data_IF_249049990503
#
_entry.id   IF_249049990503
#
_cell.length_a   1.000
_cell.length_b   1.000
_cell.length_c   1.000
_cell.angle_alpha   90.00
_cell.angle_beta   90.00
_cell.angle_gamma   90.00
#
_symmetry.space_group_name_H-M   'P 1'
#
loop_
_entity.id
_entity.type
_entity.pdbx_description
1 polymer ?
#
# COMPACT_ATOMS: atom_id res chain seq x y z
N UNK A 1 -3.28 -4.06 8.52
CA UNK A 1 -2.86 -3.30 7.43
C UNK A 1 -3.90 -1.89 7.99
N UNK A 2 -3.21 -0.92 7.54
CA UNK A 2 -3.04 0.80 7.99
C UNK A 2 -3.57 1.64 6.54
N UNK A 3 -4.74 2.29 6.97
CA UNK A 3 -5.11 3.41 5.85
C UNK A 3 -5.15 4.76 6.17
N UNK A 4 -4.22 4.95 7.15
CA UNK A 4 -4.21 6.59 7.38
C UNK A 4 -4.33 7.69 6.08
N UNK A 5 -5.47 8.71 6.05
CA UNK A 5 -5.38 9.61 5.16
C UNK A 5 -5.64 11.20 5.59
N UNK A 6 -5.08 12.01 5.58
CA UNK A 6 -4.78 13.57 5.67
C UNK A 6 -5.06 13.92 4.33
N UNK A 7 -6.57 14.76 4.69
CA UNK A 7 -6.97 16.14 3.55
C UNK A 7 -5.82 16.98 3.77
N UNK A 8 -5.29 16.79 2.41
CA UNK A 8 -4.08 18.12 2.32
C UNK A 8 -4.39 19.38 1.82
N UNK A 9 -4.53 20.41 2.26
CA UNK A 9 -4.82 21.69 2.49
C UNK A 9 -3.65 22.01 1.42
N UNK A 10 -2.93 22.19 1.58
CA UNK A 10 -1.91 22.05 0.38
C UNK A 10 -1.68 21.52 -0.64
N UNK A 11 -2.73 20.83 -1.24
CA UNK A 11 -2.97 20.07 -2.15
C UNK A 11 -4.33 20.82 -3.02
N UNK A 12 -4.37 20.19 -4.37
CA UNK A 12 -5.79 20.53 -5.14
C UNK A 12 -6.88 20.26 -3.84
N UNK A 13 -8.07 20.75 -4.63
CA UNK A 13 -9.77 20.35 -3.80
C UNK A 13 -9.74 18.99 -3.29
N UNK A 14 -9.40 18.36 -4.79
CA UNK A 14 -10.08 16.80 -4.22
C UNK A 14 -9.36 15.88 -4.40
N UNK A 15 -7.76 16.64 -3.58
CA UNK A 15 -6.80 15.10 -3.56
C UNK A 15 -6.25 15.16 -2.27
N UNK A 16 -6.13 13.95 -1.76
CA UNK A 16 -5.65 13.53 -0.49
C UNK A 16 -3.94 12.46 -0.36
N UNK A 17 -3.30 12.66 0.11
CA UNK A 17 -2.45 11.97 0.39
C UNK A 17 -2.85 11.02 1.47
N UNK A 18 -2.16 9.60 0.82
CA UNK A 18 -2.70 8.36 1.31
C UNK A 18 -1.66 7.85 1.76
N UNK A 19 -1.48 7.40 2.98
CA UNK A 19 0.23 6.81 3.43
C UNK A 19 -0.90 5.49 4.15
N UNK A 20 -0.19 4.16 3.54
CA UNK A 20 -0.44 2.90 3.60
C UNK A 20 0.75 2.18 3.86
N UNK A 21 0.36 0.82 4.70
CA UNK A 21 1.66 0.30 5.30
C UNK A 21 0.60 -1.52 4.83
N UNK A 22 1.17 -2.10 4.49
CA UNK A 22 0.87 -3.52 4.15
C UNK A 22 1.58 -4.25 4.29
N UNK A 23 1.01 -5.61 5.22
CA UNK A 23 1.92 -6.64 6.08
C UNK A 23 1.66 -7.77 5.05
N UNK A 24 2.59 -8.10 4.24
CA UNK A 24 2.50 -9.29 3.12
C UNK A 24 3.49 -10.56 3.27
N UNK A 25 2.87 -11.78 2.68
CA UNK A 25 3.54 -12.78 2.65
C UNK A 25 5.02 -12.65 1.45
N UNK A 26 5.95 -12.56 1.86
CA UNK A 26 7.18 -12.97 1.16
C UNK A 26 6.98 -13.04 -0.47
N UNK A 27 6.30 -14.11 -0.67
CA UNK A 27 5.34 -14.51 -2.00
C UNK A 27 4.46 -13.56 -3.06
N UNK A 28 4.42 -12.52 -1.82
CA UNK A 28 3.31 -11.57 -2.45
C UNK A 28 3.43 -10.25 -2.40
N UNK A 29 4.95 -9.86 -2.29
CA UNK A 29 5.65 -8.67 -2.27
C UNK A 29 5.72 -7.89 -3.64
N UNK A 30 6.23 -9.38 -4.99
CA UNK A 30 6.58 -9.05 -6.12
C UNK A 30 5.04 -8.17 -7.07
N UNK A 31 3.63 -8.77 -6.37
CA UNK A 31 2.41 -8.42 -7.21
C UNK A 31 2.23 -7.48 -6.96
N UNK A 32 2.24 -7.05 -5.28
CA UNK A 32 1.62 -5.65 -4.81
C UNK A 32 3.11 -4.41 -5.14
N UNK A 33 4.29 -4.93 -5.54
CA UNK A 33 5.11 -3.89 -5.16
C UNK A 33 4.85 -3.26 -6.86
N UNK A 34 4.42 -4.23 -7.91
CA UNK A 34 4.30 -3.83 -9.09
C UNK A 34 3.31 -3.14 -9.23
N UNK A 35 1.98 -3.48 -8.54
CA UNK A 35 0.55 -2.80 -8.64
C UNK A 35 1.06 -1.68 -8.33
N UNK A 36 1.32 -1.82 -7.08
CA UNK A 36 1.59 0.11 -7.09
C UNK A 36 2.18 0.91 -7.61
N UNK A 37 3.32 0.49 -8.09
CA UNK A 37 3.92 0.60 -8.87
C UNK A 37 3.51 1.47 -10.21
N UNK A 38 2.62 0.32 -10.76
CA UNK A 38 2.01 0.84 -12.10
C UNK A 38 1.08 1.75 -12.18
N UNK A 39 0.52 2.01 -10.50
CA UNK A 39 -0.47 3.08 -10.81
C UNK A 39 0.43 4.15 -9.66
N UNK A 40 1.24 4.20 -9.92
CA UNK A 40 2.18 5.83 -9.91
C UNK A 40 2.20 6.24 -8.24
N UNK A 41 2.28 4.74 -7.63
CA UNK A 41 2.51 4.92 -5.70
C UNK A 41 4.24 5.12 -5.63
N UNK A 42 4.42 5.86 -4.38
CA UNK A 42 5.86 5.31 -4.02
C UNK A 42 5.87 4.81 -3.26
N UNK A 43 6.78 3.61 -3.21
CA UNK A 43 6.98 2.42 -2.25
C UNK A 43 8.30 2.84 -1.91
N UNK A 44 8.15 3.42 -0.30
CA UNK A 44 9.69 3.69 0.13
C UNK A 44 9.97 3.02 1.30
N UNK A 45 9.57 1.90 1.59
CA UNK A 45 10.09 1.19 2.56
C UNK A 45 9.84 -0.28 2.39
N UNK A 46 10.62 -1.68 1.90
CA UNK A 46 10.21 -3.11 2.28
C UNK A 46 10.98 -3.21 2.71
N UNK A 47 10.31 -4.08 4.47
CA UNK A 47 11.54 -4.84 5.41
C UNK A 47 10.96 -5.90 5.85
N UNK A 48 11.93 -6.80 6.79
CA UNK A 48 11.34 -7.47 7.65
C UNK A 48 11.60 -7.33 8.95
N UNK A 49 10.40 -7.14 9.56
CA UNK A 49 10.84 -6.53 11.20
C UNK A 49 11.22 -8.12 12.13
N UNK A 50 11.20 -9.54 11.41
CA UNK A 50 11.54 -9.98 12.80
C UNK A 50 12.80 -11.13 11.67
N UNK A 51 13.97 -11.61 12.65
CA UNK A 51 14.68 -12.52 11.63
C UNK A 51 14.08 -14.19 11.56
N UNK A 52 13.53 -14.52 12.36
CA UNK A 52 12.87 -15.34 12.65
C UNK A 52 11.56 -15.95 12.12
N UNK A 53 10.65 -15.17 11.62
CA UNK A 53 9.20 -15.72 11.02
C UNK A 53 9.71 -16.50 10.51
N UNK A 54 8.17 -17.54 10.57
CA UNK A 54 7.08 -18.49 10.11
C UNK A 54 6.12 -18.52 9.81
N UNK A 55 5.09 -18.00 9.02
CA UNK A 55 5.91 -17.51 7.73
C UNK A 55 6.67 -16.10 8.07
N UNK A 56 7.03 -15.77 6.99
CA UNK A 56 8.32 -14.39 6.97
C UNK A 56 7.04 -13.35 6.49
N UNK A 57 7.45 -12.22 7.06
CA UNK A 57 6.00 -11.06 7.14
C UNK A 57 7.05 -9.89 6.68
N UNK A 58 6.43 -9.49 5.38
CA UNK A 58 7.18 -8.23 4.86
C UNK A 58 6.69 -7.14 4.67
N UNK A 59 7.00 -6.16 5.60
CA UNK A 59 5.92 -4.39 5.90
C UNK A 59 6.69 -3.97 4.81
N UNK A 60 5.40 -3.50 3.25
CA UNK A 60 5.81 -2.59 2.56
C UNK A 60 4.87 -1.53 3.18
N UNK A 61 5.75 -0.11 2.63
CA UNK A 61 5.07 1.15 2.85
C UNK A 61 5.01 1.66 1.49
N UNK A 62 4.02 2.59 1.34
CA UNK A 62 3.63 3.68 -0.05
C UNK A 62 2.76 4.17 0.46
N UNK A 63 3.09 5.35 -0.40
CA UNK A 63 2.12 6.93 -0.77
C UNK A 63 1.54 7.26 -1.74
N UNK A 64 0.45 7.93 -2.33
CA UNK A 64 0.43 8.33 -2.83
C UNK A 64 -0.56 9.11 -2.87
N UNK A 65 -0.25 11.07 -3.94
CA UNK A 65 -1.40 11.69 -3.80
C UNK A 65 -2.40 12.07 -5.11
N UNK A 66 -3.78 11.75 -4.70
CA UNK A 66 -4.34 11.61 -6.12
C UNK A 66 -5.99 11.42 -5.13
N UNK A 67 -7.11 12.03 -5.96
CA UNK A 67 -8.34 11.86 -5.21
C UNK A 67 -8.75 10.91 -4.27
N UNK A 68 -9.57 10.73 -3.61
CA UNK A 68 -9.75 9.62 -2.81
C UNK A 68 -9.95 8.50 -3.64
N UNK A 69 -11.12 8.94 -4.39
CA UNK A 69 -11.85 7.73 -4.95
C UNK A 69 -10.48 6.41 -6.11
N UNK A 70 -9.87 7.73 -6.03
CA UNK A 70 -8.56 6.62 -6.59
C UNK A 70 -7.65 6.26 -5.99
N UNK A 71 -7.17 6.83 -4.58
CA UNK A 71 -6.49 5.69 -3.82
C UNK A 71 -6.82 4.55 -3.09
N UNK A 72 -8.58 4.73 -3.13
CA UNK A 72 -8.91 3.76 -2.42
C UNK A 72 -9.26 2.66 -3.29
N UNK A 73 -9.54 2.54 -4.45
CA UNK A 73 -9.88 2.06 -5.66
C UNK A 73 -8.60 1.54 -5.36
N UNK A 74 -6.99 1.95 -5.71
CA UNK A 74 -5.99 0.97 -5.86
C UNK A 74 -5.84 0.88 -4.39
N UNK A 75 -5.91 1.18 -3.40
CA UNK A 75 -5.44 0.21 -2.19
C UNK A 75 -6.29 -1.30 -1.86
N UNK A 76 -7.55 -1.25 -3.02
CA UNK A 76 -8.40 -2.52 -2.88
C UNK A 76 -7.76 -3.41 -3.99
N UNK A 77 -7.10 -2.51 -5.08
CA UNK A 77 -6.82 -3.27 -6.59
C UNK A 77 -5.52 -3.95 -5.56
N UNK A 78 -4.26 -3.27 -5.15
CA UNK A 78 -2.95 -3.76 -4.29
C UNK A 78 -3.82 -5.22 -3.53
N UNK A 79 -4.60 -5.09 -2.24
CA UNK A 79 -5.11 -6.11 -1.62
C UNK A 79 -5.73 -7.15 -2.65
N UNK A 80 -6.10 -6.95 -3.84
CA UNK A 80 -6.47 -8.22 -4.81
C UNK A 80 -5.49 -9.19 -5.30
N UNK A 81 -4.05 -8.09 -4.79
CA UNK A 81 -2.84 -9.24 -5.50
C UNK A 81 -2.67 -10.15 -4.85
N UNK A 82 -2.80 -9.75 -3.47
CA UNK A 82 -2.86 -10.70 -2.04
C UNK A 82 -3.48 -12.10 -2.07
N UNK A 83 -3.44 -12.88 -0.83
CA UNK A 83 -4.11 -14.18 -1.12
C UNK A 83 -4.90 -13.88 0.28
N UNK A 84 -5.38 -12.89 0.89
CA UNK A 84 -6.34 -13.02 1.92
C UNK A 84 -7.85 -12.60 1.79
N UNK A 85 -7.54 -12.50 0.41
CA UNK A 85 -9.28 -12.74 0.10
C UNK A 85 -10.23 -11.29 0.84
N UNK A 86 -9.57 -10.50 1.34
CA UNK A 86 -10.29 -9.38 1.96
C UNK A 86 -10.41 -8.11 1.91
N UNK A 87 -11.31 -8.42 0.57
CA UNK A 87 -11.73 -6.72 -0.18
C UNK A 87 -13.22 -7.22 -0.85
#
# INVERSE_FOLDING_TARGET
MEFPYQPASALSNSQVLMLSEFTLLQSEVDKVNQYLSDHHWTVSAIHNHWFDDNPRLIFLHAQKQDNLDNVLSEVRGALQQTNCGCV
#
